data_IF_588095745929
#
_entry.id   IF_588095745929
#
_cell.length_a   1.000
_cell.length_b   1.000
_cell.length_c   1.000
_cell.angle_alpha   90.00
_cell.angle_beta   90.00
_cell.angle_gamma   90.00
#
_symmetry.space_group_name_H-M   'P 1'
#
loop_
_entity.id
_entity.type
_entity.pdbx_description
1 polymer ?
#
# COMPACT_ATOMS: atom_id res chain seq x y z
N UNK A 1 -11.29 20.37 1.94
CA UNK A 1 -11.10 18.62 1.18
C UNK A 1 -11.46 17.50 2.19
N UNK A 2 -12.57 16.80 2.00
CA UNK A 2 -12.78 15.83 3.22
C UNK A 2 -12.13 14.50 2.64
N UNK A 3 -10.28 14.10 3.36
CA UNK A 3 -9.78 13.46 3.07
C UNK A 3 -10.88 12.35 3.91
N UNK A 4 -10.93 11.40 2.92
CA UNK A 4 -11.50 9.99 3.63
C UNK A 4 -10.19 9.14 4.26
N UNK A 5 -10.23 9.31 5.36
CA UNK A 5 -9.27 8.21 5.62
C UNK A 5 -9.97 6.98 5.75
N UNK A 6 -9.04 6.27 5.07
CA UNK A 6 -9.56 4.94 4.47
C UNK A 6 -9.07 4.08 6.36
N UNK A 7 -10.14 4.08 6.77
CA UNK A 7 -10.06 3.11 7.85
C UNK A 7 -8.77 1.50 7.75
N UNK A 8 -8.09 1.18 8.65
CA UNK A 8 -7.71 -0.13 8.06
C UNK A 8 -8.17 -1.42 7.51
N UNK A 9 -9.60 -1.69 7.98
CA UNK A 9 -10.64 -2.88 7.42
C UNK A 9 -10.39 -2.19 5.47
N UNK A 10 -10.53 -0.92 5.28
CA UNK A 10 -10.75 -0.54 3.79
C UNK A 10 -9.25 -0.56 3.26
N UNK A 11 -8.35 -0.11 3.92
CA UNK A 11 -7.32 -0.71 3.21
C UNK A 11 -7.18 -1.69 2.57
N UNK A 12 -7.10 -2.82 3.85
CA UNK A 12 -6.81 -4.47 3.74
C UNK A 12 -7.94 -4.98 2.73
N UNK A 13 -9.19 -4.53 2.42
CA UNK A 13 -10.23 -5.06 1.71
C UNK A 13 -9.97 -4.55 0.12
N UNK A 14 -8.97 -3.15 -0.87
CA UNK A 14 -8.56 -2.57 -1.61
C UNK A 14 -7.32 -3.68 -2.01
N UNK A 15 -6.46 -4.12 -1.24
CA UNK A 15 -5.14 -4.98 -1.45
C UNK A 15 -5.63 -6.00 -1.51
N UNK A 16 -6.43 -6.70 -0.92
CA UNK A 16 -6.81 -8.16 -0.95
C UNK A 16 -7.59 -8.40 -2.11
N UNK A 17 -7.81 -7.29 -2.78
CA UNK A 17 -8.61 -7.69 -4.57
C UNK A 17 -7.13 -7.39 -5.67
N UNK A 18 -6.27 -6.92 -5.23
CA UNK A 18 -5.22 -6.64 -6.03
C UNK A 18 -4.49 -7.03 -5.93
N UNK A 19 -4.16 -7.76 -7.75
CA UNK A 19 -3.45 -9.26 -8.04
C UNK A 19 -1.19 -8.95 -7.36
N UNK A 20 -0.81 -10.07 -6.82
CA UNK A 20 0.56 -9.85 -6.77
C UNK A 20 0.94 -9.21 -7.69
N UNK A 21 2.17 -8.74 -7.88
CA UNK A 21 3.08 -7.72 -8.81
C UNK A 21 2.51 -6.72 -9.56
N UNK A 22 1.28 -6.41 -9.17
CA UNK A 22 0.38 -5.50 -9.44
C UNK A 22 1.53 -3.82 -9.11
N UNK A 23 1.74 -3.02 -10.01
CA UNK A 23 2.34 -1.72 -9.75
C UNK A 23 1.12 -0.84 -9.13
N UNK A 24 1.19 0.21 -7.56
CA UNK A 24 1.03 0.33 -7.59
C UNK A 24 1.44 1.65 -6.85
N UNK A 25 0.85 3.10 -6.19
CA UNK A 25 1.39 4.15 -5.06
C UNK A 25 0.53 3.77 -3.76
N UNK A 26 1.28 3.67 -2.76
CA UNK A 26 0.65 3.96 -1.74
C UNK A 26 0.75 5.39 -0.73
N UNK A 27 0.05 6.27 -0.58
CA UNK A 27 0.38 7.55 0.41
C UNK A 27 0.11 6.94 1.54
N UNK A 28 0.91 7.74 2.58
CA UNK A 28 1.06 8.36 3.64
C UNK A 28 0.66 9.19 4.13
N UNK A 29 0.92 9.51 5.33
CA UNK A 29 0.58 11.23 5.87
C UNK A 29 1.29 12.16 4.83
N UNK A 30 2.79 12.05 5.09
CA UNK A 30 3.46 13.02 4.53
C UNK A 30 4.47 12.71 3.25
N UNK A 31 4.06 11.33 2.78
CA UNK A 31 4.73 10.84 1.48
C UNK A 31 4.05 10.30 0.70
N UNK A 32 4.38 9.71 -0.39
CA UNK A 32 4.04 8.81 -1.42
C UNK A 32 5.30 7.37 -1.99
N UNK A 33 5.08 6.23 -1.88
CA UNK A 33 5.72 5.10 -2.23
C UNK A 33 5.51 4.28 -3.55
N UNK A 34 6.42 4.59 -4.24
CA UNK A 34 5.59 3.24 -5.34
C UNK A 34 6.43 2.28 -5.64
N UNK A 35 5.72 1.14 -5.93
CA UNK A 35 6.31 -0.02 -6.14
C UNK A 35 4.93 -1.22 -6.71
N UNK A 36 5.86 -2.38 -6.39
CA UNK A 36 4.91 -3.80 -6.63
C UNK A 36 4.49 -4.20 -5.47
N UNK A 37 3.13 -4.23 -5.80
CA UNK A 37 2.09 -5.22 -4.57
C UNK A 37 2.52 -6.66 -4.34
N UNK A 38 3.26 -6.97 -2.94
CA UNK A 38 3.36 -8.22 -2.90
C UNK A 38 2.51 -9.32 -2.31
N UNK A 39 2.09 -8.51 -1.25
CA UNK A 39 1.09 -8.82 -0.27
C UNK A 39 1.13 -8.52 1.11
N UNK A 40 0.41 -9.46 1.87
CA UNK A 40 0.14 -8.81 3.39
C UNK A 40 0.99 -10.42 4.13
N UNK A 41 1.97 -9.83 5.10
CA UNK A 41 2.87 -10.17 6.24
C UNK A 41 1.95 -9.69 7.55
N UNK A 42 1.11 -10.16 7.80
CA UNK A 42 0.45 -10.10 9.46
C UNK A 42 -0.51 -8.34 8.95
N UNK A 43 -0.07 -7.51 9.99
CA UNK A 43 -1.15 -5.98 10.03
C UNK A 43 0.00 -5.66 8.68
N UNK A 44 0.98 -5.65 8.02
CA UNK A 44 1.62 -5.30 7.45
C UNK A 44 1.33 -5.49 5.63
N UNK A 45 1.39 -4.50 4.95
CA UNK A 45 1.36 -4.53 3.27
C UNK A 45 2.88 -4.53 2.99
N UNK A 46 3.07 -5.35 2.30
CA UNK A 46 4.59 -5.80 1.66
C UNK A 46 4.19 -5.29 -0.28
N UNK A 47 5.17 -4.03 0.32
CA UNK A 47 6.06 -3.66 -1.44
C UNK A 47 6.98 -3.69 -1.76
N UNK A 48 7.59 -3.99 -3.12
CA UNK A 48 9.01 -4.44 -3.31
C UNK A 48 8.80 -2.74 -3.95
N UNK A 49 10.17 -1.97 -3.60
CA UNK A 49 10.73 -0.93 -4.39
C UNK A 49 11.10 -1.55 -5.93
N UNK A 50 10.85 -0.14 -6.79
CA UNK A 50 11.26 -0.40 -8.25
C UNK A 50 12.74 0.08 -8.30
N UNK A 51 13.20 0.87 -7.57
CA UNK A 51 14.43 1.38 -7.37
C UNK A 51 15.54 0.17 -6.84
N UNK A 52 15.18 -0.24 -5.59
CA UNK A 52 16.12 -1.14 -5.11
C UNK A 52 16.45 -2.82 -4.89
N UNK A 53 14.71 -2.93 -5.63
CA UNK A 53 14.34 -4.37 -5.57
C UNK A 53 13.90 -4.59 -4.15
N UNK A 54 14.03 -3.64 -2.93
CA UNK A 54 13.88 -4.49 -1.83
C UNK A 54 12.40 -4.44 -1.22
N UNK A 55 12.00 -5.36 -0.06
CA UNK A 55 10.76 -5.22 -0.12
C UNK A 55 10.41 -4.61 1.54
N UNK A 56 9.61 -3.11 1.06
CA UNK A 56 8.98 -2.54 2.34
C UNK A 56 7.92 -3.36 2.78
N UNK A 57 7.81 -2.94 4.76
CA UNK A 57 7.03 -3.43 5.26
C UNK A 57 6.02 -2.19 5.49
N UNK A 58 4.87 -1.61 5.23
CA UNK A 58 4.37 -0.93 5.31
C UNK A 58 2.99 -1.00 6.32
N UNK A 59 2.30 -0.60 8.28
CA UNK A 59 1.60 -0.73 8.73
C UNK A 59 0.33 -0.16 8.17
N UNK A 60 -0.55 -1.61 7.59
CA UNK A 60 -2.48 -0.74 7.15
C UNK A 60 -2.44 0.36 7.79
N UNK A 61 -2.22 0.61 8.82
CA UNK A 61 -3.02 2.17 9.86
C UNK A 61 -2.19 3.28 9.32
N UNK A 62 -1.05 3.06 8.85
CA UNK A 62 -0.39 4.48 8.34
C UNK A 62 -0.38 4.50 6.60
N UNK A 63 -1.19 3.79 6.62
CA UNK A 63 -1.93 3.83 4.52
C UNK A 63 -2.78 4.72 4.39
N UNK A 64 -3.28 5.75 3.94
CA UNK A 64 -3.96 6.89 3.68
C UNK A 64 -4.69 6.67 2.34
N UNK A 65 -3.89 6.01 1.10
CA UNK A 65 -4.51 5.85 -0.20
C UNK A 65 -3.81 5.11 -0.89
N UNK A 66 -4.45 4.86 -1.87
CA UNK A 66 -4.11 3.28 -2.86
C UNK A 66 -3.95 3.74 -3.88
N UNK A 67 -3.61 3.90 -5.17
CA UNK A 67 -3.42 4.39 -6.69
C UNK A 67 -2.84 3.36 -7.31
N UNK A 68 -3.51 2.55 -8.24
CA UNK A 68 -3.27 1.52 -9.29
C UNK A 68 -3.03 1.89 -10.57
N UNK A 69 -1.57 1.45 -11.35
CA UNK A 69 -1.10 1.68 -12.81
C UNK A 69 -2.14 1.28 -14.07
#
# INVERSE_FOLDING_TARGET
MIGKSCGVKSVYAILSTLPIGQNITVALDYTSLEGTWAGFEGDLATIISPVDQDTMYIPLNNIRGITVH
#
